data_IF_806506061237
#
_entry.id   IF_806506061237
#
_cell.length_a   1.000
_cell.length_b   1.000
_cell.length_c   1.000
_cell.angle_alpha   90.00
_cell.angle_beta   90.00
_cell.angle_gamma   90.00
#
_symmetry.space_group_name_H-M   'P 1'
#
loop_
_entity.id
_entity.type
_entity.pdbx_description
1 polymer ?
#
# COMPACT_ATOMS: atom_id res chain seq x y z
N UNK A 1 1.16 6.88 8.29
CA UNK A 1 1.53 7.67 6.81
C UNK A 1 0.59 7.55 5.93
N UNK A 2 -0.15 8.82 5.53
CA UNK A 2 -0.97 8.86 4.52
C UNK A 2 -0.61 9.41 3.24
N UNK A 3 -1.42 8.91 1.87
CA UNK A 3 -1.30 9.62 1.02
C UNK A 3 -2.23 9.56 -0.05
N UNK A 4 -2.24 10.52 -0.65
CA UNK A 4 -3.35 11.18 -1.89
C UNK A 4 -2.70 10.94 -2.59
N UNK A 5 -3.49 9.74 -3.67
CA UNK A 5 -3.09 9.53 -5.05
C UNK A 5 -4.36 10.05 -5.99
N UNK A 6 -3.90 10.59 -6.87
CA UNK A 6 -4.58 11.42 -8.03
C UNK A 6 -5.00 10.09 -8.96
N UNK A 7 -6.26 10.01 -9.73
CA UNK A 7 -6.30 9.00 -10.21
C UNK A 7 -5.14 8.85 -11.64
N UNK A 8 -4.57 7.24 -11.97
CA UNK A 8 -3.95 6.90 -12.61
C UNK A 8 -2.40 6.86 -11.94
N UNK A 9 -2.12 7.82 -10.56
CA UNK A 9 -0.78 7.58 -10.16
C UNK A 9 -0.58 6.16 -9.57
N UNK A 10 0.65 5.77 -9.38
CA UNK A 10 1.34 4.46 -9.05
C UNK A 10 2.34 4.82 -7.82
N UNK A 11 1.66 3.58 -6.99
CA UNK A 11 2.90 4.12 -5.78
C UNK A 11 3.31 2.24 -6.00
N UNK A 12 4.60 2.17 -4.92
CA UNK A 12 5.45 0.76 -5.01
C UNK A 12 5.11 1.00 -3.34
N UNK A 13 4.71 -0.10 -2.87
CA UNK A 13 5.02 -0.08 -1.35
C UNK A 13 5.57 -1.75 -1.07
N UNK A 14 6.66 -1.30 -0.23
CA UNK A 14 7.46 -2.40 -0.29
C UNK A 14 6.48 -2.83 1.78
N UNK A 15 6.78 -4.01 1.43
CA UNK A 15 6.48 -4.76 2.82
C UNK A 15 7.24 -5.26 3.81
N UNK A 16 8.77 -4.49 3.61
CA UNK A 16 9.94 -4.54 4.72
C UNK A 16 10.02 -5.75 5.60
N UNK A 17 10.71 -6.03 6.67
CA UNK A 17 10.90 -7.15 7.15
C UNK A 17 9.72 -7.81 7.96
N UNK A 18 9.13 -6.76 8.10
CA UNK A 18 7.80 -7.49 9.01
C UNK A 18 6.30 -7.33 8.33
N UNK A 19 6.43 -6.84 7.19
CA UNK A 19 5.10 -6.78 6.08
C UNK A 19 4.59 -5.41 6.91
N UNK A 20 3.28 -4.71 6.04
CA UNK A 20 2.90 -3.55 6.97
C UNK A 20 1.32 -3.55 6.00
N UNK A 21 0.22 -3.35 6.22
CA UNK A 21 -1.28 -3.16 5.80
C UNK A 21 -1.27 -1.37 5.30
N UNK A 22 -1.93 -2.06 4.17
CA UNK A 22 -2.31 -0.82 2.90
C UNK A 22 -3.88 -0.40 3.31
N UNK A 23 -4.15 0.84 3.99
CA UNK A 23 -5.60 0.79 4.51
C UNK A 23 -6.29 1.79 3.31
N UNK A 24 -7.34 1.87 2.58
CA UNK A 24 -7.85 2.38 1.68
C UNK A 24 -9.16 3.72 1.94
N UNK A 25 -8.61 4.79 2.63
CA UNK A 25 -9.87 5.14 3.09
C UNK A 25 -10.80 5.95 2.41
N UNK A 26 -10.65 6.20 1.04
CA UNK A 26 -11.40 6.82 0.07
C UNK A 26 -10.76 6.40 -1.30
N UNK A 27 -11.88 6.28 -2.18
CA UNK A 27 -11.54 6.02 -3.20
C UNK A 27 -11.54 4.76 -3.76
N UNK A 28 -10.50 4.07 -4.94
CA UNK A 28 -10.62 2.82 -5.25
C UNK A 28 -9.60 2.46 -5.69
N UNK A 29 -8.51 1.63 -5.02
CA UNK A 29 -7.42 1.55 -6.21
C UNK A 29 -7.14 0.01 -6.27
N UNK A 30 -5.99 -0.38 -7.60
CA UNK A 30 -5.84 -1.72 -8.04
C UNK A 30 -4.60 -1.97 -7.76
N UNK A 31 -4.47 -3.17 -6.53
CA UNK A 31 -3.26 -3.61 -6.52
C UNK A 31 -2.72 -4.67 -7.38
N UNK A 32 -0.96 -5.17 -7.31
CA UNK A 32 -1.08 -5.97 -7.59
C UNK A 32 0.50 -6.54 -6.57
N UNK A 33 0.67 -8.07 -6.34
CA UNK A 33 1.87 -7.65 -5.42
C UNK A 33 2.26 -9.20 -5.73
N UNK A 34 2.75 -9.36 -7.35
CA UNK A 34 3.41 -9.50 -7.95
C UNK A 34 3.37 -11.42 -8.16
N UNK A 35 2.23 -11.98 -7.61
CA UNK A 35 2.10 -13.69 -7.67
C UNK A 35 0.93 -13.30 -9.08
N UNK A 36 0.94 -12.51 -9.89
CA UNK A 36 0.08 -12.36 -11.23
C UNK A 36 -1.62 -12.39 -10.41
N UNK A 37 -1.66 -12.07 -9.56
CA UNK A 37 -3.12 -11.97 -8.83
C UNK A 37 -3.48 -10.31 -8.51
N UNK A 38 -4.74 -10.17 -9.01
CA UNK A 38 -4.71 -8.75 -8.74
C UNK A 38 -5.94 -8.23 -7.94
N UNK A 39 -5.90 -7.24 -6.99
CA UNK A 39 -7.13 -6.95 -6.27
C UNK A 39 -7.71 -5.38 -6.40
N UNK A 40 -8.73 -5.37 -5.91
CA UNK A 40 -9.47 -4.40 -5.78
C UNK A 40 -9.72 -3.98 -4.42
N UNK A 41 -9.05 -2.46 -3.93
CA UNK A 41 -9.18 -2.03 -2.81
C UNK A 41 -9.98 -0.80 -2.45
N UNK A 42 -11.34 -1.29 -2.13
CA UNK A 42 -12.34 -0.11 -1.96
C UNK A 42 -12.19 0.53 -0.55
N UNK A 43 -13.10 1.62 -0.61
CA UNK A 43 -12.39 2.62 0.59
C UNK A 43 -12.98 1.17 1.71
N UNK A 44 -12.31 1.62 3.43
CA UNK A 44 -12.72 1.15 4.25
C UNK A 44 -12.06 -0.59 4.14
N UNK A 45 -11.42 -0.97 3.12
CA UNK A 45 -10.93 -2.10 3.18
C UNK A 45 -9.09 -2.42 3.50
N UNK A 46 -8.98 -2.76 3.72
CA UNK A 46 -7.10 -3.23 4.36
C UNK A 46 -6.62 -4.17 2.94
N UNK A 47 -5.76 -4.33 2.76
CA UNK A 47 -4.61 -5.70 2.52
C UNK A 47 -3.49 -5.11 2.96
N UNK A 48 -2.80 -6.61 3.32
CA UNK A 48 -1.68 -6.70 3.75
C UNK A 48 -0.51 -6.97 2.72
N UNK A 49 0.27 -6.62 2.97
CA UNK A 49 1.92 -6.94 1.95
C UNK A 49 2.42 -7.37 2.94
N UNK A 50 3.11 -8.69 2.80
CA UNK A 50 3.55 -9.78 3.40
C UNK A 50 5.20 -9.06 3.40
N UNK A 51 5.89 -9.68 4.40
CA UNK A 51 7.20 -9.20 4.66
C UNK A 51 8.32 -9.69 3.58
N UNK A 52 8.70 -9.18 3.17
CA UNK A 52 9.86 -8.88 1.83
C UNK A 52 9.34 -9.30 0.17
N UNK A 53 8.08 -8.31 0.16
CA UNK A 53 6.99 -8.57 -1.10
C UNK A 53 6.90 -7.23 -1.27
N UNK A 54 6.56 -6.80 -2.45
CA UNK A 54 6.12 -5.51 -2.99
C UNK A 54 5.19 -5.41 -4.07
N UNK A 55 4.42 -4.71 -3.26
CA UNK A 55 3.00 -4.50 -4.12
C UNK A 55 3.03 -3.26 -4.99
N UNK A 56 2.48 -2.98 -6.02
CA UNK A 56 2.35 -2.02 -7.08
C UNK A 56 0.39 -1.68 -6.75
N UNK A 57 0.35 -0.15 -6.63
CA UNK A 57 -0.94 0.20 -5.93
C UNK A 57 -1.23 1.34 -7.00
N UNK A 58 -2.39 1.45 -7.84
CA UNK A 58 -2.80 1.76 -8.89
C UNK A 58 -3.83 2.63 -8.47
N UNK A 59 -4.18 3.98 -8.49
CA UNK A 59 -5.49 4.45 -8.32
C UNK A 59 -6.42 4.73 -9.64
N UNK A 60 -7.54 3.75 -9.48
CA UNK A 60 -8.98 4.10 -10.74
C UNK A 60 -9.11 5.43 -10.00
N UNK A 61 -9.49 6.06 -9.05
CA UNK A 61 -10.39 6.88 -8.62
C UNK A 61 -9.49 7.54 -7.68
N UNK A 62 -9.66 8.96 -8.02
CA UNK A 62 -8.44 9.80 -6.71
C UNK A 62 -8.51 8.88 -5.04
N UNK A 63 -7.82 8.47 -4.69
CA UNK A 63 -8.01 8.00 -3.64
C UNK A 63 -7.29 8.44 -2.42
N UNK A 64 -7.44 8.33 -1.42
CA UNK A 64 -6.53 8.66 0.14
C UNK A 64 -6.01 7.12 0.90
N UNK A 65 -4.76 6.98 0.90
CA UNK A 65 -4.19 5.17 1.29
C UNK A 65 -3.75 6.13 2.66
N UNK A 66 -3.60 5.07 3.49
CA UNK A 66 -2.79 4.83 4.80
C UNK A 66 -1.91 3.96 4.79
N UNK A 67 -0.59 3.57 5.89
CA UNK A 67 0.09 2.36 5.58
C UNK A 67 -0.41 2.28 7.24
N UNK A 68 -0.48 1.05 7.54
CA UNK A 68 -0.61 0.58 8.87
C UNK A 68 0.57 -0.75 9.52
N UNK A 69 1.39 -0.32 9.81
CA UNK A 69 2.67 -1.10 10.78
C UNK A 69 2.17 -2.11 11.48
N UNK A 70 2.54 -3.14 11.55
CA UNK A 70 2.32 -4.17 12.42
C UNK A 70 2.48 -3.65 13.94
N UNK A 71 1.76 -4.19 15.19
CA UNK A 71 1.88 -3.96 16.28
C UNK A 71 3.22 -4.15 16.96
N UNK A 72 3.79 -5.67 16.57
CA UNK A 72 5.31 -6.13 16.65
C UNK A 72 6.18 -5.05 16.68
N UNK A 73 6.23 -4.08 15.81
CA UNK A 73 7.12 -3.42 15.62
C UNK A 73 8.15 -2.55 17.02
N UNK A 74 8.87 -3.06 17.46
CA UNK A 74 8.62 -1.72 18.41
C UNK A 74 10.32 -1.17 17.92
N UNK A 75 10.70 -1.70 17.11
CA UNK A 75 11.65 -1.12 16.32
C UNK A 75 11.87 0.37 16.05
N UNK A 76 11.68 1.22 16.60
CA UNK A 76 11.75 2.89 16.01
C UNK A 76 12.34 2.92 14.54
N UNK A 77 13.57 2.00 14.49
CA UNK A 77 14.16 2.68 13.56
C UNK A 77 13.36 1.71 11.84
N UNK A 78 12.69 1.36 12.15
CA UNK A 78 11.90 0.36 11.23
C UNK A 78 11.07 1.38 10.37
N UNK A 79 10.91 1.33 9.32
CA UNK A 79 9.69 1.76 8.63
C UNK A 79 10.00 1.36 7.18
N UNK A 80 8.61 1.45 6.63
CA UNK A 80 8.34 0.70 5.31
C UNK A 80 8.90 1.81 4.41
N UNK A 81 9.48 1.00 3.29
CA UNK A 81 9.82 1.28 2.27
C UNK A 81 8.85 1.44 1.36
N UNK A 82 8.88 3.01 0.95
CA UNK A 82 7.75 3.74 0.21
C UNK A 82 7.95 4.21 -0.66
N UNK A 83 8.06 3.79 -1.87
CA UNK A 83 8.12 4.92 -2.94
C UNK A 83 7.43 5.21 -4.22
N UNK A 84 7.21 6.60 -4.29
CA UNK A 84 6.21 7.27 -5.54
C UNK A 84 6.74 6.96 -6.27
N UNK A 85 5.83 6.10 -7.42
CA UNK A 85 6.71 5.87 -8.81
C UNK A 85 5.62 7.00 -9.25
N UNK A 86 6.02 8.11 -10.42
CA UNK A 86 5.02 8.74 -11.27
C UNK A 86 5.55 8.04 -12.43
N UNK A 87 4.35 7.90 -13.15
CA UNK A 87 4.53 6.85 -14.71
C UNK A 87 3.74 7.90 -15.62
#
# INVERSE_FOLDING_TARGET
MEWYLAQGELIRVDGGKEGVTLRCSSGTVWLTNGNGVDYLLHAGRNFAVAANRVAVVEALQAAECTLVKPLSERSPVMRPVIRLAAC
#
